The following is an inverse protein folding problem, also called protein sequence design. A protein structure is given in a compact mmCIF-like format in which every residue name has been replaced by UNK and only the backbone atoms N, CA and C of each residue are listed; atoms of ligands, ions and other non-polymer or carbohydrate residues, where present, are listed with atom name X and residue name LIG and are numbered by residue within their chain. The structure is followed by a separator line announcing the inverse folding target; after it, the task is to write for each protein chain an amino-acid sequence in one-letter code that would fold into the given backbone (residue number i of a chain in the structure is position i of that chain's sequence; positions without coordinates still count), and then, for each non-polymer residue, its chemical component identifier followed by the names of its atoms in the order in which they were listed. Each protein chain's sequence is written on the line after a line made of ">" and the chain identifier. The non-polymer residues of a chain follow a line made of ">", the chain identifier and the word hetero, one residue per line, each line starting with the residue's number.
data_IF_874229144777
#
_entry.id   IF_874229144777
#
_cell.length_a   1.000
_cell.length_b   1.000
_cell.length_c   1.000
_cell.angle_alpha   90.00
_cell.angle_beta   90.00
_cell.angle_gamma   90.00
#
_symmetry.space_group_name_H-M   'P 1'
#
loop_
_entity.id
_entity.type
_entity.pdbx_description
1 polymer ?
#
# COMPACT_ATOMS: atom_id res chain seq x y z
N UNK A 1 -23.96 67.29 -40.22
CA UNK A 1 -24.76 66.12 -40.44
C UNK A 1 -24.02 64.86 -40.39
N UNK A 2 -24.24 64.49 -38.81
CA UNK A 2 -25.56 63.61 -38.17
C UNK A 2 -24.78 61.90 -38.99
N UNK A 3 -24.56 61.12 -38.34
CA UNK A 3 -24.63 60.70 -37.15
C UNK A 3 -23.72 59.17 -37.16
N UNK A 4 -23.70 58.59 -35.70
CA UNK A 4 -22.41 57.57 -36.07
C UNK A 4 -24.00 56.56 -35.74
N UNK A 5 -23.96 55.56 -35.96
CA UNK A 5 -24.84 54.15 -36.09
C UNK A 5 -23.67 53.25 -35.88
N UNK A 6 -23.24 52.29 -34.47
CA UNK A 6 -23.54 51.07 -34.11
C UNK A 6 -24.31 49.88 -34.51
N UNK A 7 -23.61 48.91 -35.14
CA UNK A 7 -24.30 47.89 -35.12
C UNK A 7 -23.40 46.46 -34.98
N UNK A 8 -24.19 45.90 -33.87
CA UNK A 8 -23.52 44.66 -33.51
C UNK A 8 -23.10 43.40 -34.46
N UNK A 9 -22.42 42.20 -33.89
CA UNK A 9 -22.48 40.84 -34.34
C UNK A 9 -22.86 40.17 -35.81
N UNK A 10 -22.43 38.80 -35.95
CA UNK A 10 -21.68 38.29 -34.99
C UNK A 10 -20.57 37.21 -35.88
N UNK A 11 -19.21 37.02 -35.12
CA UNK A 11 -18.37 36.08 -35.57
C UNK A 11 -19.11 35.09 -35.87
N UNK A 12 -18.21 34.37 -37.19
CA UNK A 12 -18.54 32.91 -37.37
C UNK A 12 -17.98 32.59 -38.84
N UNK A 13 -16.52 31.91 -38.96
CA UNK A 13 -16.01 31.25 -39.44
C UNK A 13 -15.34 30.26 -38.67
N UNK A 14 -16.16 29.56 -37.92
CA UNK A 14 -15.38 28.29 -36.82
C UNK A 14 -14.39 27.85 -37.74
N UNK A 15 -12.76 27.70 -37.03
CA UNK A 15 -11.93 26.56 -38.10
C UNK A 15 -12.49 24.96 -37.97
N UNK A 16 -12.36 24.43 -38.38
CA UNK A 16 -13.00 22.66 -38.79
C UNK A 16 -11.62 22.64 -39.02
N UNK A 17 -10.45 21.97 -38.17
CA UNK A 17 -9.74 21.10 -38.06
C UNK A 17 -9.87 20.36 -36.73
N UNK A 18 -10.81 19.65 -37.35
CA UNK A 18 -11.14 18.55 -36.11
C UNK A 18 -10.80 17.39 -37.06
N UNK A 19 -9.85 16.30 -36.89
CA UNK A 19 -9.04 15.26 -37.19
C UNK A 19 -8.04 14.99 -37.31
N UNK A 20 -6.85 14.39 -36.69
CA UNK A 20 -7.44 13.43 -36.08
C UNK A 20 -6.72 13.12 -34.59
N UNK A 21 -6.87 12.93 -34.29
CA UNK A 21 -5.92 12.71 -32.70
C UNK A 21 -5.62 11.18 -32.87
N UNK A 22 -4.15 11.09 -33.03
CA UNK A 22 -3.42 10.31 -33.06
C UNK A 22 -3.46 9.29 -32.40
N UNK A 23 -3.06 7.91 -32.71
CA UNK A 23 -3.81 6.87 -31.70
C UNK A 23 -2.37 7.22 -30.54
N UNK A 24 -3.01 6.74 -29.32
CA UNK A 24 -1.94 6.96 -27.91
C UNK A 24 -0.39 5.66 -28.24
N UNK A 25 0.60 6.55 -28.03
CA UNK A 25 2.16 6.13 -28.60
C UNK A 25 2.12 4.33 -27.56
N UNK A 26 3.43 3.85 -28.42
CA UNK A 26 3.34 3.05 -27.67
C UNK A 26 3.76 2.92 -26.74
N UNK A 27 3.73 1.81 -25.20
CA UNK A 27 4.30 1.99 -23.88
C UNK A 27 5.66 2.46 -24.00
N UNK A 28 6.11 2.82 -23.01
CA UNK A 28 7.56 3.37 -23.07
C UNK A 28 8.44 1.85 -22.56
N UNK A 29 9.29 1.34 -23.20
CA UNK A 29 10.47 0.22 -22.64
C UNK A 29 10.41 0.14 -21.15
N UNK A 30 10.37 -0.82 -20.77
CA UNK A 30 10.66 -1.29 -18.99
C UNK A 30 12.11 -0.42 -18.87
N UNK A 31 11.65 0.02 -17.74
CA UNK A 31 13.50 0.50 -17.06
C UNK A 31 14.62 -0.35 -17.15
N UNK A 32 15.39 -0.10 -17.20
CA UNK A 32 16.78 -1.05 -17.03
C UNK A 32 16.58 -2.07 -15.03
N UNK A 33 16.76 -3.39 -15.15
CA UNK A 33 17.00 -3.96 -13.61
C UNK A 33 17.87 -2.95 -12.65
N UNK A 34 17.44 -2.71 -11.93
CA UNK A 34 18.00 -2.40 -10.57
C UNK A 34 19.48 -3.15 -10.69
N UNK A 35 20.30 -2.39 -10.05
CA UNK A 35 21.57 -3.21 -9.45
C UNK A 35 20.99 -4.27 -8.17
N UNK A 36 21.90 -5.08 -8.13
CA UNK A 36 21.91 -6.82 -7.57
C UNK A 36 22.19 -6.11 -6.27
N UNK A 37 21.48 -6.03 -4.86
CA UNK A 37 21.58 -5.33 -3.54
C UNK A 37 22.74 -5.99 -3.11
N UNK A 38 23.05 -5.06 -1.85
CA UNK A 38 24.57 -5.17 -1.50
C UNK A 38 24.69 -6.73 -0.73
N UNK A 39 25.76 -7.69 -0.79
CA UNK A 39 25.93 -9.14 -0.38
C UNK A 39 25.99 -8.75 0.66
N UNK A 40 25.49 -9.53 2.07
CA UNK A 40 25.72 -9.67 3.29
C UNK A 40 24.48 -8.87 3.75
N UNK A 41 23.29 -7.93 3.22
CA UNK A 41 22.42 -7.18 4.07
C UNK A 41 21.31 -8.46 4.69
N UNK A 42 21.20 -8.84 6.02
CA UNK A 42 20.41 -9.41 6.65
C UNK A 42 19.06 -9.39 6.35
N UNK A 43 18.36 -10.47 5.60
CA UNK A 43 16.78 -9.68 5.49
C UNK A 43 16.32 -11.08 5.41
N UNK A 44 15.47 -11.10 6.73
CA UNK A 44 14.51 -12.59 6.99
C UNK A 44 12.94 -12.18 6.38
N UNK A 45 12.40 -13.53 6.44
CA UNK A 45 11.01 -13.40 5.76
C UNK A 45 10.20 -14.32 6.43
N UNK A 46 8.89 -14.25 6.88
CA UNK A 46 8.34 -14.79 7.76
C UNK A 46 6.86 -14.70 7.16
N UNK A 47 5.88 -15.73 7.18
CA UNK A 47 4.66 -15.73 7.04
C UNK A 47 3.81 -16.08 8.54
N UNK A 48 2.74 -15.89 8.29
CA UNK A 48 1.86 -15.81 9.65
C UNK A 48 0.60 -15.95 9.06
N UNK A 49 -0.11 -16.59 9.78
CA UNK A 49 -1.79 -16.09 9.08
C UNK A 49 -2.09 -15.46 11.13
N UNK A 50 -2.40 -14.69 10.55
CA UNK A 50 -3.62 -12.94 11.12
C UNK A 50 -4.81 -13.53 11.56
N UNK A 51 -4.78 -14.16 12.44
CA UNK A 51 -6.70 -15.31 13.09
C UNK A 51 -7.20 -14.00 13.76
N UNK A 52 -8.30 -13.85 13.38
CA UNK A 52 -9.15 -12.89 14.00
C UNK A 52 -10.12 -13.04 14.69
N UNK A 53 -10.20 -13.96 14.64
CA UNK A 53 -11.05 -15.41 16.40
C UNK A 53 -9.91 -15.96 17.67
N UNK A 54 -8.92 -15.62 17.32
CA UNK A 54 -7.93 -15.60 18.01
C UNK A 54 -7.44 -14.24 18.54
N UNK A 55 -7.87 -13.12 17.81
CA UNK A 55 -7.27 -12.17 18.25
C UNK A 55 -7.94 -11.40 19.37
N UNK A 56 -7.29 -10.19 20.34
CA UNK A 56 -7.65 -9.43 21.41
C UNK A 56 -8.17 -8.48 20.59
N UNK A 57 -9.56 -8.21 21.02
CA UNK A 57 -10.47 -6.77 21.29
C UNK A 57 -10.00 -5.73 21.99
N UNK A 58 -9.30 -4.42 22.08
CA UNK A 58 -9.41 -3.50 22.35
C UNK A 58 -10.04 -2.81 23.38
N UNK A 59 -9.93 -2.40 24.59
CA UNK A 59 -11.77 -1.73 25.17
C UNK A 59 -12.41 -0.66 24.79
N UNK A 60 -11.87 -0.45 23.59
CA UNK A 60 -12.90 0.77 23.07
C UNK A 60 -14.08 0.04 22.04
N UNK A 61 -13.33 -1.10 21.69
CA UNK A 61 -13.90 -1.89 20.25
C UNK A 61 -13.61 -1.75 19.14
N UNK A 62 -12.83 -0.56 18.82
CA UNK A 62 -12.17 -0.27 17.89
C UNK A 62 -10.85 -0.94 16.84
N UNK A 63 -10.36 -1.97 17.84
CA UNK A 63 -9.60 -2.59 17.71
C UNK A 63 -9.20 -3.87 17.53
N UNK A 64 -8.88 -4.98 16.95
CA UNK A 64 -8.19 -6.21 17.23
C UNK A 64 -6.51 -6.43 17.12
N UNK A 65 -6.02 -7.11 17.79
CA UNK A 65 -4.99 -7.08 17.56
C UNK A 65 -4.29 -8.48 17.83
N UNK A 66 -3.02 -9.10 17.35
CA UNK A 66 -2.10 -10.13 17.96
C UNK A 66 -0.75 -9.88 17.93
N UNK A 67 -0.31 -10.59 18.79
CA UNK A 67 1.13 -10.09 19.28
C UNK A 67 1.83 -11.86 18.40
N UNK A 68 3.20 -11.50 17.53
CA UNK A 68 3.58 -12.21 17.25
C UNK A 68 5.17 -12.46 18.18
N UNK A 69 6.05 -13.89 18.78
CA UNK A 69 7.46 -13.43 18.87
C UNK A 69 8.56 -13.50 17.50
N UNK A 70 8.51 -12.63 17.36
CA UNK A 70 9.71 -12.30 16.08
C UNK A 70 11.50 -11.83 16.99
N UNK A 71 11.97 -12.86 17.37
CA UNK A 71 13.05 -12.61 17.55
C UNK A 71 14.69 -11.87 16.72
N UNK A 72 14.02 -11.57 15.32
CA UNK A 72 14.73 -11.34 14.82
C UNK A 72 14.72 -9.68 14.72
N UNK A 73 13.65 -8.70 15.27
CA UNK A 73 13.98 -7.62 15.26
C UNK A 73 14.85 -7.73 16.40
N UNK A 74 16.26 -7.49 16.60
CA UNK A 74 17.08 -7.28 17.35
C UNK A 74 17.14 -5.31 17.23
N UNK A 75 17.83 -5.29 18.68
CA UNK A 75 18.09 -3.45 18.83
C UNK A 75 18.34 -2.83 17.63
N UNK A 76 19.62 -3.52 16.93
CA UNK A 76 19.86 -3.03 15.43
C UNK A 76 18.71 -2.76 14.28
N UNK A 77 17.68 -3.31 14.64
CA UNK A 77 16.65 -3.47 13.34
C UNK A 77 15.61 -2.54 14.06
N UNK A 78 15.66 -2.27 15.24
CA UNK A 78 14.52 -1.53 15.78
C UNK A 78 14.95 -0.33 15.88
N UNK A 79 15.91 0.25 15.88
CA UNK A 79 16.83 1.47 15.90
C UNK A 79 16.71 2.00 14.49
N UNK A 80 17.78 1.04 13.34
CA UNK A 80 17.98 1.52 11.91
C UNK A 80 17.69 0.44 10.87
N UNK A 81 17.07 -0.63 11.45
CA UNK A 81 16.79 -1.47 10.57
C UNK A 81 15.24 -1.37 9.44
N UNK A 82 14.59 -2.25 8.85
CA UNK A 82 13.47 -2.19 8.47
C UNK A 82 12.56 -3.09 8.11
N UNK A 83 11.25 -2.76 8.47
CA UNK A 83 10.18 -3.56 9.19
C UNK A 83 8.65 -3.64 7.78
N UNK A 84 8.66 -4.35 7.05
CA UNK A 84 7.46 -4.19 5.90
C UNK A 84 6.81 -5.69 6.37
N UNK A 85 5.18 -5.43 6.12
CA UNK A 85 4.39 -6.50 6.11
C UNK A 85 3.64 -6.30 4.92
N UNK A 86 3.17 -7.28 4.50
CA UNK A 86 2.38 -7.72 3.09
C UNK A 86 1.38 -8.54 3.27
N UNK A 87 0.07 -8.60 3.03
CA UNK A 87 -0.88 -9.47 3.25
C UNK A 87 -1.56 -10.02 1.67
N UNK A 88 -1.75 -11.23 1.84
CA UNK A 88 -2.03 -12.18 0.60
C UNK A 88 -3.45 -11.52 0.31
N UNK A 89 -3.47 -10.63 -0.45
CA UNK A 89 -4.62 -10.47 -1.11
C UNK A 89 -5.58 -11.51 -1.45
N UNK A 90 -6.83 -11.11 -2.13
CA UNK A 90 -7.81 -12.39 -2.29
C UNK A 90 -7.87 -12.34 -4.09
N UNK A 91 -6.84 -11.67 -5.09
CA UNK A 91 -6.35 -11.59 -5.98
C UNK A 91 -5.15 -12.64 -6.39
N UNK A 92 -4.53 -13.09 -5.14
CA UNK A 92 -3.34 -13.49 -4.98
C UNK A 92 -2.10 -13.02 -4.95
N UNK A 93 -2.05 -11.36 -4.92
CA UNK A 93 -1.23 -10.34 -4.37
C UNK A 93 -1.10 -10.35 -3.21
N UNK A 94 0.52 -10.26 -3.23
CA UNK A 94 1.04 -9.93 -2.14
C UNK A 94 0.99 -7.81 -1.85
N UNK A 95 0.11 -7.08 -0.83
CA UNK A 95 -0.33 -5.88 -1.14
C UNK A 95 0.15 -5.42 -0.14
N UNK A 96 1.05 -3.89 0.35
CA UNK A 96 1.80 -3.63 1.05
C UNK A 96 0.73 -2.97 2.66
N UNK A 97 1.02 -3.22 3.62
CA UNK A 97 0.47 -3.04 4.82
C UNK A 97 1.08 -1.68 5.01
N UNK A 98 0.37 -0.85 6.14
CA UNK A 98 -0.83 -1.18 6.31
C UNK A 98 -1.94 -0.49 5.00
N UNK A 99 -2.75 -1.17 5.03
CA UNK A 99 -4.12 -0.91 4.28
C UNK A 99 -5.30 -0.89 4.31
N UNK A 100 -5.67 0.08 4.43
CA UNK A 100 -7.20 0.09 4.50
C UNK A 100 -8.32 0.35 3.69
N UNK A 101 -9.02 -0.86 3.91
CA UNK A 101 -10.32 -1.11 3.30
C UNK A 101 -11.57 -0.47 3.27
N UNK A 102 -12.12 0.36 2.60
CA UNK A 102 -13.32 1.37 2.64
C UNK A 102 -14.66 0.59 2.06
N UNK A 103 -15.73 0.69 3.16
CA UNK A 103 -17.15 0.03 2.10
C UNK A 103 -17.86 1.56 2.07
N UNK A 104 -17.99 1.43 0.66
CA UNK A 104 -19.00 2.28 0.65
C UNK A 104 -20.85 2.58 0.83
N UNK A 105 -21.13 3.42 0.81
CA UNK A 105 -22.96 3.63 1.28
C UNK A 105 -23.35 3.50 0.16
N UNK A 106 -24.20 2.22 -0.23
CA UNK A 106 -24.71 1.84 -1.54
C UNK A 106 -25.83 3.32 -1.94
N UNK A 107 -26.42 4.26 -0.95
CA UNK A 107 -27.51 5.08 -1.18
C UNK A 107 -26.76 6.48 -1.16
N UNK A 108 -25.09 6.57 -0.93
CA UNK A 108 -24.68 8.02 -1.24
C UNK A 108 -23.15 7.82 -1.32
N UNK A 109 -22.89 8.75 -1.84
CA UNK A 109 -21.25 9.01 -2.10
C UNK A 109 -20.51 9.72 -0.83
N UNK A 110 -20.72 8.35 0.30
CA UNK A 110 -19.84 8.54 1.40
C UNK A 110 -19.44 7.00 1.62
N UNK A 111 -18.27 7.10 2.20
CA UNK A 111 -17.89 5.67 2.97
C UNK A 111 -18.47 5.30 4.62
N UNK A 112 -19.08 4.81 4.33
CA UNK A 112 -19.88 3.59 5.55
C UNK A 112 -18.90 3.62 6.89
N UNK A 113 -18.21 2.51 6.61
CA UNK A 113 -16.74 2.29 7.36
C UNK A 113 -15.65 2.31 7.10
N UNK A 114 -14.38 2.30 7.52
CA UNK A 114 -13.05 2.07 7.10
C UNK A 114 -12.58 0.61 8.22
N UNK A 115 -12.28 0.26 7.57
CA UNK A 115 -11.35 -1.12 8.62
C UNK A 115 -9.74 -1.08 7.99
N UNK A 116 -8.16 -0.53 8.61
CA UNK A 116 -7.52 -0.85 8.44
C UNK A 116 -6.41 -2.13 9.11
N UNK A 117 -5.84 -2.71 8.00
CA UNK A 117 -5.14 -3.58 8.44
C UNK A 117 -3.78 -3.26 8.41
N UNK A 118 -3.34 -3.06 9.90
CA UNK A 118 -1.64 -2.34 10.57
C UNK A 118 -1.21 -3.68 11.01
N UNK A 119 0.00 -3.08 11.03
CA UNK A 119 1.48 -3.58 12.12
C UNK A 119 1.90 -2.61 12.99
N UNK A 120 2.71 -3.23 13.53
CA UNK A 120 3.81 -2.08 14.65
C UNK A 120 4.78 -3.60 15.29
N UNK A 121 5.88 -3.13 15.58
CA UNK A 121 6.69 -3.46 16.18
C UNK A 121 7.69 -2.87 17.25
N UNK A 122 8.60 -3.90 17.90
CA UNK A 122 9.42 -3.57 18.94
C UNK A 122 10.48 -4.63 18.91
N UNK A 123 11.36 -4.85 19.86
CA UNK A 123 12.57 -5.76 19.91
C UNK A 123 11.59 -7.45 20.15
N UNK A 124 12.13 -7.77 19.67
CA UNK A 124 11.28 -9.37 19.59
C UNK A 124 9.58 -9.33 18.98
N UNK A 125 9.43 -8.85 18.76
CA UNK A 125 7.72 -8.72 18.62
C UNK A 125 7.36 -7.52 17.21
N UNK A 126 6.29 -8.59 16.98
CA UNK A 126 5.25 -7.76 15.73
C UNK A 126 3.64 -7.90 16.23
N UNK A 127 3.14 -6.83 16.10
CA UNK A 127 1.71 -6.60 16.49
C UNK A 127 1.05 -6.46 15.03
N UNK A 128 -0.22 -7.66 14.92
CA UNK A 128 -0.64 -7.30 13.18
C UNK A 128 -2.08 -6.52 14.04
N UNK A 129 -3.08 -6.11 13.68
CA UNK A 129 -4.09 -5.31 13.86
C UNK A 129 -5.27 -5.05 12.94
N UNK A 130 -6.32 -4.92 13.19
CA UNK A 130 -7.27 -4.25 12.26
C UNK A 130 -7.74 -3.24 13.32
N UNK A 131 -7.70 -1.80 12.52
CA UNK A 131 -8.46 -0.88 13.46
C UNK A 131 -9.62 -0.03 12.52
N UNK A 132 -10.85 -0.35 13.05
CA UNK A 132 -11.94 0.11 12.40
C UNK A 132 -12.57 1.86 12.87
N UNK A 133 -12.86 2.47 12.44
CA UNK A 133 -13.38 3.61 12.05
C UNK A 133 -14.47 3.65 13.14
N UNK A 134 -15.62 2.84 13.00
CA UNK A 134 -16.40 2.25 14.14
C UNK A 134 -16.66 0.70 14.93
N UNK A 135 -17.45 0.77 16.00
CA UNK A 135 -17.02 -1.04 16.45
C UNK A 135 -17.79 -1.94 15.51
N UNK A 136 -18.71 -1.84 15.09
CA UNK A 136 -19.18 -2.55 14.14
C UNK A 136 -18.69 -3.09 12.50
N UNK A 137 -17.43 -2.39 13.01
CA UNK A 137 -16.35 -2.49 11.30
C UNK A 137 -15.87 -3.51 12.00
N UNK A 138 -15.37 -4.00 12.42
CA UNK A 138 -14.72 -5.05 13.32
C UNK A 138 -15.03 -6.61 12.87
N UNK A 139 -16.82 -6.49 12.60
CA UNK A 139 -17.55 -7.69 12.31
C UNK A 139 -17.43 -8.14 10.71
N UNK A 140 -16.12 -7.31 10.03
CA UNK A 140 -16.17 -7.57 8.86
C UNK A 140 -14.71 -8.12 8.83
N UNK A 141 -14.07 -7.64 9.69
CA UNK A 141 -12.32 -8.66 9.92
C UNK A 141 -12.09 -9.87 9.15
N UNK A 142 -11.14 -10.28 8.69
CA UNK A 142 -11.35 -11.34 7.94
C UNK A 142 -9.74 -12.17 8.68
N UNK A 143 -9.61 -13.21 8.70
CA UNK A 143 -8.53 -14.10 8.89
C UNK A 143 -7.41 -13.47 7.52
N UNK A 144 -6.05 -13.12 7.93
CA UNK A 144 -5.14 -12.48 7.17
C UNK A 144 -3.98 -13.57 6.75
N UNK A 145 -3.18 -14.18 6.07
CA UNK A 145 -1.70 -14.74 5.61
C UNK A 145 -1.11 -13.26 5.67
N UNK A 146 -0.15 -12.85 6.46
CA UNK A 146 0.66 -11.73 6.46
C UNK A 146 2.22 -12.21 6.06
N UNK A 147 2.83 -11.72 5.62
CA UNK A 147 4.35 -12.03 4.97
C UNK A 147 5.01 -10.58 5.50
N UNK A 148 5.73 -10.83 6.28
CA UNK A 148 6.95 -10.03 7.29
C UNK A 148 8.22 -10.11 6.71
N UNK A 149 8.84 -8.71 6.26
CA UNK A 149 9.94 -8.94 5.97
C UNK A 149 10.97 -7.96 7.21
N UNK A 150 11.66 -8.43 7.50
CA UNK A 150 12.76 -7.13 7.97
C UNK A 150 14.16 -7.48 8.11
N UNK A 151 14.15 -6.03 8.09
CA UNK A 151 15.96 -5.92 7.15
C UNK A 151 16.81 -5.05 7.79
N UNK A 152 17.88 -5.58 8.26
CA UNK A 152 18.89 -4.73 8.62
C UNK A 152 18.94 -3.29 8.15
N UNK A 153 19.75 -2.14 8.92
CA UNK A 153 19.66 -0.91 8.85
C UNK A 153 20.86 -0.52 7.57
N UNK A 154 21.69 -1.97 7.26
CA UNK A 154 22.34 -1.60 5.76
C UNK A 154 21.89 -1.99 4.60
N UNK A 155 21.09 -2.89 4.70
CA UNK A 155 19.99 -3.01 3.92
C UNK A 155 19.08 -2.42 3.44
N UNK A 156 18.34 -1.89 4.61
CA UNK A 156 17.29 -0.78 4.31
C UNK A 156 17.42 0.53 3.77
N UNK A 157 19.00 0.68 3.65
CA UNK A 157 19.56 2.11 3.01
C UNK A 157 20.03 2.06 1.16
N UNK A 158 19.53 0.71 0.99
CA UNK A 158 19.76 -0.09 -0.35
C UNK A 158 19.00 0.83 -1.53
N UNK A 159 19.83 2.02 -2.17
CA UNK A 159 19.47 2.19 -2.87
C UNK A 159 18.11 2.00 -4.16
N UNK A 160 17.42 1.78 -4.60
CA UNK A 160 16.91 1.08 -5.94
C UNK A 160 15.34 0.08 -5.39
N UNK A 161 15.22 -0.35 -3.92
CA UNK A 161 14.02 -1.19 -3.64
C UNK A 161 13.06 -0.22 -3.56
N UNK A 162 11.84 -0.51 -4.24
CA UNK A 162 10.87 -0.11 -3.91
C UNK A 162 10.13 -1.52 -2.67
N UNK A 163 9.64 -0.68 -1.70
CA UNK A 163 9.70 -1.46 -0.38
C UNK A 163 7.88 -1.69 -0.41
N UNK A 164 7.13 -0.66 -1.05
CA UNK A 164 5.67 -0.89 -1.35
C UNK A 164 5.57 -1.90 -2.22
N UNK A 165 6.37 -2.67 -2.85
CA UNK A 165 5.98 -3.90 -3.93
C UNK A 165 6.89 -5.30 -3.63
N UNK A 166 6.16 -5.67 -3.12
CA UNK A 166 6.87 -7.20 -2.36
C UNK A 166 8.19 -7.86 -3.60
N UNK A 167 7.25 -7.78 -5.03
CA UNK A 167 8.13 -7.92 -6.22
C UNK A 167 9.52 -7.46 -6.22
N UNK A 168 9.23 -6.22 -5.95
CA UNK A 168 10.64 -5.25 -6.21
C UNK A 168 11.31 -5.79 -5.42
N UNK A 169 11.08 -6.34 -3.42
CA UNK A 169 11.85 -6.54 -2.25
C UNK A 169 12.37 -8.04 -2.60
N UNK A 170 11.58 -9.09 -3.35
CA UNK A 170 11.86 -9.90 -4.02
C UNK A 170 12.94 -10.60 -4.32
N UNK A 171 12.95 -9.56 -5.63
CA UNK A 171 13.62 -9.34 -6.72
C UNK A 171 15.21 -8.60 -5.86
N UNK A 172 15.42 -7.80 -5.54
CA UNK A 172 16.68 -7.40 -5.20
C UNK A 172 17.10 -8.22 -3.88
N UNK A 173 16.81 -8.94 -2.61
CA UNK A 173 17.62 -9.83 -2.47
C UNK A 173 17.55 -11.46 -2.39
N UNK A 174 16.58 -11.95 -3.71
CA UNK A 174 16.60 -12.87 -3.85
C UNK A 174 16.16 -13.83 -3.20
N UNK A 175 15.05 -13.47 -2.59
CA UNK A 175 13.78 -14.04 -1.54
C UNK A 175 13.09 -15.35 -2.17
N UNK A 176 13.09 -16.71 -1.54
CA UNK A 176 12.66 -17.76 -1.76
C UNK A 176 11.29 -17.48 -1.71
N UNK A 177 9.93 -18.06 -2.56
CA UNK A 177 8.43 -18.18 -2.48
C UNK A 177 8.27 -17.95 -1.02
#
# INVERSE_FOLDING_TARGET
>A
MSTLRLLLAPVLLAVVLVGCEGPTGPQGPQGPQGPRGPAGALVETFEVEFDVDAATEGEAGLVLFQNYDFPEITESVNNNGFVQAYYLADNDTWTAMPYTFGDESPDINAVDYTLTLGYAWNVGLVQLFYEASAPFALDFARTRTVKIVVADGRAATTAGVEWSDYSSVKQHFDLEE
#
